data_IF_903060143818
#
_entry.id   IF_903060143818
#
_cell.length_a   1.000
_cell.length_b   1.000
_cell.length_c   1.000
_cell.angle_alpha   90.00
_cell.angle_beta   90.00
_cell.angle_gamma   90.00
#
_symmetry.space_group_name_H-M   'P 1'
#
loop_
_entity.id
_entity.type
_entity.pdbx_description
1 polymer ?
#
# COMPACT_ATOMS: atom_id res chain seq x y z
N UNK A 1 5.99 -17.89 -8.27
CA UNK A 1 6.45 -17.39 -6.84
C UNK A 1 5.34 -17.84 -5.77
N UNK A 2 5.75 -17.91 -4.47
CA UNK A 2 4.94 -18.50 -3.62
C UNK A 2 5.46 -18.03 -1.93
N UNK A 3 4.44 -17.54 -1.53
CA UNK A 3 4.95 -17.52 0.00
C UNK A 3 4.68 -18.69 0.65
N UNK A 4 6.00 -19.36 1.15
CA UNK A 4 6.28 -20.22 1.57
C UNK A 4 5.84 -20.53 3.61
N UNK A 5 6.54 -19.24 3.48
CA UNK A 5 6.80 -18.97 5.61
C UNK A 5 5.44 -18.44 5.85
N UNK A 6 4.29 -18.56 6.64
CA UNK A 6 3.61 -17.82 7.38
C UNK A 6 2.50 -17.63 6.49
N UNK A 7 2.17 -18.16 5.58
CA UNK A 7 1.15 -17.89 4.68
C UNK A 7 -0.57 -18.07 5.13
N UNK A 8 -0.92 -16.87 4.69
CA UNK A 8 -2.49 -16.71 4.85
C UNK A 8 -3.12 -16.68 4.61
N UNK A 9 -4.01 -17.55 3.78
CA UNK A 9 -5.15 -16.99 2.83
C UNK A 9 -5.79 -16.34 3.12
N UNK A 10 -6.55 -16.13 4.31
CA UNK A 10 -7.75 -15.14 4.29
C UNK A 10 -6.93 -13.23 4.46
N UNK A 11 -5.63 -13.19 4.02
CA UNK A 11 -5.09 -12.22 4.21
C UNK A 11 -4.37 -11.96 3.27
N UNK A 12 -3.21 -12.77 2.55
CA UNK A 12 -2.03 -12.74 1.76
C UNK A 12 -2.41 -12.65 0.53
N UNK A 13 -1.84 -11.79 0.07
CA UNK A 13 -2.08 -11.94 -1.56
C UNK A 13 -0.98 -11.58 -2.54
N UNK A 14 -0.35 -12.09 -3.45
CA UNK A 14 0.44 -11.80 -4.55
C UNK A 14 0.12 -10.62 -6.26
N UNK A 15 0.20 -9.68 -6.08
CA UNK A 15 -0.37 -9.00 -7.25
C UNK A 15 0.78 -8.68 -8.09
N UNK A 16 0.20 -8.73 -9.81
CA UNK A 16 1.13 -8.29 -11.03
C UNK A 16 0.39 -8.11 -11.93
N UNK A 17 0.84 -6.83 -12.21
CA UNK A 17 -0.09 -6.24 -13.71
C UNK A 17 0.81 -6.92 -14.88
N UNK A 18 0.01 -7.48 -15.28
CA UNK A 18 0.24 -8.26 -16.76
C UNK A 18 1.17 -6.96 -17.69
N UNK A 19 2.66 -7.51 -17.93
CA UNK A 19 3.41 -6.70 -19.08
C UNK A 19 4.65 -7.27 -19.29
N UNK A 20 5.04 -6.99 -20.59
CA UNK A 20 5.87 -7.45 -21.68
C UNK A 20 5.63 -8.91 -22.44
N UNK A 21 4.32 -8.79 -22.13
CA UNK A 21 3.88 -10.86 -22.71
C UNK A 21 3.88 -11.82 -21.52
N UNK A 22 4.02 -11.35 -20.35
CA UNK A 22 3.82 -12.31 -19.43
C UNK A 22 2.63 -11.77 -18.94
N UNK A 23 1.69 -12.60 -18.30
CA UNK A 23 0.75 -12.74 -17.57
C UNK A 23 0.59 -13.47 -16.27
N UNK A 24 -0.23 -13.29 -15.28
CA UNK A 24 -0.41 -14.25 -13.90
C UNK A 24 -1.85 -14.49 -13.39
N UNK A 25 -1.37 -15.88 -13.04
CA UNK A 25 -2.80 -16.60 -11.93
C UNK A 25 -2.15 -17.04 -10.62
N UNK A 26 -2.81 -15.94 -9.67
CA UNK A 26 -2.86 -16.23 -8.41
C UNK A 26 -3.68 -17.47 -7.63
N UNK A 27 -2.93 -18.37 -6.90
CA UNK A 27 -3.63 -20.18 -6.15
C UNK A 27 -3.47 -19.11 -5.22
N UNK A 28 -4.45 -18.61 -4.46
CA UNK A 28 -4.97 -18.61 -2.52
C UNK A 28 -5.25 -19.76 -1.58
N UNK A 29 -4.67 -20.79 -2.38
CA UNK A 29 -5.04 -22.06 -1.82
C UNK A 29 -3.74 -22.75 -1.25
N UNK A 30 -2.66 -22.04 -2.24
CA UNK A 30 -1.30 -22.35 -2.30
C UNK A 30 -0.06 -21.24 -1.80
N UNK A 31 -0.90 -20.25 -1.91
CA UNK A 31 -0.37 -18.78 -2.14
C UNK A 31 0.74 -18.70 -3.13
N UNK A 32 0.67 -19.21 -4.74
CA UNK A 32 1.22 -19.20 -5.46
C UNK A 32 0.73 -18.61 -6.48
N UNK A 33 1.68 -17.61 -6.74
CA UNK A 33 1.64 -16.42 -8.19
C UNK A 33 2.79 -17.10 -9.12
N UNK A 34 2.00 -17.79 -10.46
CA UNK A 34 2.44 -18.20 -11.49
C UNK A 34 2.63 -17.10 -12.41
N UNK A 35 3.90 -16.84 -12.99
CA UNK A 35 4.02 -15.95 -14.31
C UNK A 35 4.06 -16.41 -15.67
N UNK A 36 3.38 -16.45 -16.47
CA UNK A 36 3.29 -17.04 -17.84
C UNK A 36 3.68 -15.95 -18.86
N UNK A 37 4.66 -16.36 -20.08
CA UNK A 37 4.58 -15.56 -21.37
C UNK A 37 5.82 -16.41 -21.62
N UNK A 38 5.74 -15.54 -23.27
CA UNK A 38 7.37 -15.71 -23.62
C UNK A 38 8.35 -14.31 -23.59
N UNK A 39 8.84 -14.69 -22.97
CA UNK A 39 9.55 -12.92 -23.12
C UNK A 39 11.22 -13.09 -22.79
N UNK A 40 11.98 -12.38 -22.93
CA UNK A 40 13.29 -12.12 -22.68
C UNK A 40 13.73 -12.20 -21.01
N UNK A 41 15.02 -12.78 -20.37
CA UNK A 41 15.63 -13.13 -19.19
C UNK A 41 15.42 -11.58 -18.66
N UNK A 42 15.63 -10.50 -18.88
CA UNK A 42 15.49 -9.27 -18.36
C UNK A 42 13.99 -8.79 -17.88
N UNK A 43 13.04 -9.22 -19.25
CA UNK A 43 11.66 -8.84 -19.10
C UNK A 43 11.29 -9.63 -17.72
N UNK A 44 11.52 -10.90 -17.47
CA UNK A 44 10.98 -11.98 -16.21
C UNK A 44 12.12 -11.14 -15.11
N UNK A 45 12.93 -10.77 -15.41
CA UNK A 45 13.64 -10.04 -14.21
C UNK A 45 12.45 -8.82 -13.65
N UNK A 46 12.52 -7.87 -14.46
CA UNK A 46 11.64 -6.72 -14.00
C UNK A 46 9.98 -6.90 -13.88
N UNK A 47 9.61 -8.26 -14.36
CA UNK A 47 8.15 -8.48 -13.99
C UNK A 47 8.56 -9.18 -12.67
N UNK A 48 9.34 -10.29 -12.16
CA UNK A 48 9.61 -10.48 -10.92
C UNK A 48 9.85 -9.25 -9.64
N UNK A 49 10.44 -8.28 -10.25
CA UNK A 49 10.25 -7.12 -9.35
C UNK A 49 9.43 -6.69 -9.14
N UNK A 50 8.40 -6.47 -9.91
CA UNK A 50 7.15 -5.56 -9.75
C UNK A 50 6.01 -6.55 -9.25
N UNK A 51 6.38 -7.80 -8.55
CA UNK A 51 5.11 -8.15 -8.15
C UNK A 51 5.13 -7.57 -6.60
N UNK A 52 4.17 -7.00 -5.93
CA UNK A 52 3.38 -6.31 -4.81
C UNK A 52 2.51 -7.89 -3.86
N UNK A 53 2.88 -7.73 -3.00
CA UNK A 53 2.51 -8.02 -1.26
C UNK A 53 1.34 -7.28 -0.59
N UNK A 54 0.10 -8.06 -1.00
CA UNK A 54 -1.40 -7.22 -0.19
C UNK A 54 -1.15 -8.24 1.06
N UNK A 55 -1.35 -7.63 2.15
CA UNK A 55 -2.37 -8.02 3.31
C UNK A 55 -3.78 -7.25 3.39
N UNK A 56 -5.05 -7.80 3.22
CA UNK A 56 -6.46 -7.15 3.17
C UNK A 56 -6.45 -7.37 4.59
N UNK A 57 -6.12 -8.08 5.75
CA UNK A 57 -6.45 -7.97 7.27
C UNK A 57 -6.15 -6.72 8.14
N UNK A 58 -7.28 -5.56 8.75
CA UNK A 58 -6.51 -4.85 9.23
C UNK A 58 -6.05 -4.65 10.25
N UNK A 59 -5.76 -6.21 10.86
CA UNK A 59 -4.97 -6.47 12.19
C UNK A 59 -4.42 -7.48 11.44
N UNK A 60 -3.31 -7.51 11.07
CA UNK A 60 -2.44 -8.44 10.04
C UNK A 60 -1.48 -9.30 11.35
N UNK A 61 -1.17 -10.88 10.92
CA UNK A 61 -0.06 -11.36 11.74
C UNK A 61 1.01 -10.59 11.29
N UNK A 62 1.36 -10.48 12.31
CA UNK A 62 2.90 -9.83 12.26
C UNK A 62 4.14 -11.08 12.20
N UNK A 63 3.62 -11.77 11.90
CA UNK A 63 5.13 -13.40 11.55
C UNK A 63 5.65 -13.03 10.26
N UNK A 64 7.14 -12.54 9.85
CA UNK A 64 7.62 -12.52 8.51
C UNK A 64 7.11 -13.40 7.97
N UNK A 65 6.98 -13.12 6.49
CA UNK A 65 6.52 -14.42 5.28
C UNK A 65 7.58 -14.14 4.74
N UNK A 66 7.64 -15.54 4.03
CA UNK A 66 8.97 -15.35 3.15
C UNK A 66 8.40 -16.06 1.88
N UNK A 67 8.53 -15.44 0.92
CA UNK A 67 8.32 -15.72 -0.34
C UNK A 67 9.71 -16.44 -1.01
N UNK A 68 9.17 -17.76 -1.60
CA UNK A 68 10.01 -18.40 -2.53
C UNK A 68 10.27 -18.00 -4.47
N UNK A 69 11.02 -18.22 -4.49
CA UNK A 69 10.87 -17.85 -6.02
C UNK A 69 11.76 -18.65 -7.21
N UNK A 70 11.13 -19.50 -7.77
CA UNK A 70 11.92 -20.24 -9.16
C UNK A 70 11.21 -20.04 -10.49
N UNK A 71 12.44 -19.55 -11.64
CA UNK A 71 12.12 -19.46 -12.58
C UNK A 71 12.29 -20.67 -13.90
N UNK A 72 11.77 -20.75 -14.76
CA UNK A 72 12.11 -21.84 -15.43
C UNK A 72 12.14 -21.28 -17.07
N UNK A 73 12.73 -21.43 -18.59
CA UNK A 73 12.96 -21.57 -19.60
C UNK A 73 12.53 -22.58 -20.17
N UNK A 74 11.83 -23.27 -19.63
CA UNK A 74 10.64 -24.39 -20.17
C UNK A 74 11.62 -25.97 -20.44
N UNK A 75 12.90 -25.67 -20.41
CA UNK A 75 14.09 -26.99 -20.24
C UNK A 75 14.44 -27.63 -18.68
N UNK A 76 14.80 -26.33 -18.18
CA UNK A 76 15.25 -26.39 -16.78
C UNK A 76 14.53 -25.15 -15.87
N UNK A 77 14.55 -25.66 -14.42
CA UNK A 77 14.56 -24.28 -13.21
C UNK A 77 15.49 -23.53 -13.04
N UNK A 78 15.49 -23.06 -12.50
CA UNK A 78 16.67 -21.92 -11.59
C UNK A 78 16.82 -22.95 -9.94
N UNK A 79 17.59 -22.40 -9.15
CA UNK A 79 17.90 -22.08 -7.78
C UNK A 79 16.56 -21.63 -7.74
N UNK A 80 16.01 -21.97 -6.29
CA UNK A 80 14.94 -21.38 -5.90
C UNK A 80 15.78 -20.50 -4.51
N UNK A 81 15.27 -18.99 -5.22
CA UNK A 81 15.74 -18.11 -4.39
C UNK A 81 14.63 -17.65 -2.96
N UNK A 82 15.09 -17.01 -2.13
CA UNK A 82 14.46 -16.49 -1.07
C UNK A 82 14.30 -15.14 -0.77
N UNK A 83 13.09 -14.62 -0.22
CA UNK A 83 13.39 -13.00 0.34
C UNK A 83 12.02 -12.99 1.70
N UNK A 84 12.60 -12.40 2.98
CA UNK A 84 11.34 -12.41 3.85
C UNK A 84 10.68 -11.16 3.25
N UNK A 85 9.34 -10.35 4.11
CA UNK A 85 8.77 -9.70 4.08
C UNK A 85 8.14 -9.21 5.32
N UNK A 86 8.61 -8.03 6.12
CA UNK A 86 8.55 -7.96 7.48
C UNK A 86 7.01 -7.20 7.38
N UNK A 87 6.28 -7.37 8.02
CA UNK A 87 5.39 -6.85 8.31
C UNK A 87 5.11 -6.05 9.43
N UNK A 88 4.97 -4.67 8.98
CA UNK A 88 4.84 -3.52 10.02
C UNK A 88 4.15 -4.09 11.35
N UNK A 89 3.73 -3.47 12.27
CA UNK A 89 3.36 -3.23 13.49
C UNK A 89 1.98 -2.62 14.11
N UNK A 90 2.30 -1.53 12.86
CA UNK A 90 1.56 -0.58 13.21
C UNK A 90 1.74 0.83 11.82
N UNK A 91 0.88 1.47 10.80
CA UNK A 91 1.19 2.41 10.32
C UNK A 91 1.27 3.33 11.51
N UNK A 92 2.59 3.48 11.61
CA UNK A 92 3.28 4.70 12.66
C UNK A 92 3.27 5.94 12.21
N UNK A 93 2.95 6.00 10.79
CA UNK A 93 3.01 7.75 10.23
C UNK A 93 2.14 7.52 9.02
N UNK A 94 0.91 8.23 8.69
CA UNK A 94 0.25 8.17 8.21
C UNK A 94 1.13 9.75 7.00
N UNK A 95 1.96 10.49 7.69
CA UNK A 95 2.34 11.54 6.90
C UNK A 95 3.32 11.03 5.62
N UNK A 96 3.71 10.06 5.32
CA UNK A 96 4.38 9.67 4.31
C UNK A 96 3.59 8.62 3.98
N UNK A 97 2.34 8.62 4.00
CA UNK A 97 1.56 7.97 2.68
C UNK A 97 0.24 8.94 2.12
N UNK A 98 0.51 9.83 2.53
CA UNK A 98 -1.21 11.33 1.91
C UNK A 98 0.62 12.29 1.52
N UNK A 99 1.07 11.87 0.12
CA UNK A 99 1.60 12.99 -0.55
C UNK A 99 0.45 14.20 -0.86
N UNK A 100 -0.65 13.58 -1.08
CA UNK A 100 -1.76 14.76 -1.69
C UNK A 100 -2.87 15.34 -1.02
N UNK A 101 -3.07 14.76 0.74
CA UNK A 101 -4.07 14.97 1.58
C UNK A 101 -3.97 15.79 2.35
N UNK A 102 -4.36 17.58 1.08
CA UNK A 102 -4.33 18.51 2.20
C UNK A 102 -5.19 18.23 3.16
N UNK A 103 -5.31 18.25 4.39
CA UNK A 103 -6.45 18.21 5.34
C UNK A 103 -6.42 19.93 5.96
N UNK A 104 -7.96 20.31 5.52
CA UNK A 104 -7.59 21.68 6.24
C UNK A 104 -8.78 21.21 7.67
N UNK A 105 -7.92 21.81 8.80
CA UNK A 105 -8.88 22.35 9.91
C UNK A 105 -8.20 23.42 10.00
N UNK A 106 -8.68 25.13 10.10
CA UNK A 106 -9.51 25.53 11.46
C UNK A 106 -10.44 25.97 11.27
N UNK A 107 -11.43 26.00 12.05
CA UNK A 107 -12.49 26.88 12.39
C UNK A 107 -11.71 27.34 13.49
N UNK A 108 -10.95 28.15 13.90
CA UNK A 108 -10.71 28.66 15.14
C UNK A 108 -11.62 29.45 16.05
N UNK A 109 -11.95 29.41 17.15
CA UNK A 109 -12.17 30.23 18.45
C UNK A 109 -11.64 31.14 18.00
N UNK A 110 -12.45 32.17 18.05
CA UNK A 110 -11.68 33.92 17.45
C UNK A 110 -11.99 34.64 18.68
N UNK A 111 -12.82 34.38 19.43
CA UNK A 111 -12.78 35.16 21.12
C UNK A 111 -12.15 34.80 22.11
N UNK A 112 -11.81 32.94 22.05
CA UNK A 112 -10.86 32.78 23.07
C UNK A 112 -12.00 32.39 24.46
N UNK A 113 -12.81 32.41 24.91
CA UNK A 113 -13.50 32.51 25.53
C UNK A 113 -14.02 30.84 25.89
N UNK A 114 -13.47 29.98 24.76
CA UNK A 114 -13.42 28.58 24.89
C UNK A 114 -14.94 27.54 25.55
N UNK A 115 -16.13 28.60 25.08
CA UNK A 115 -17.20 27.71 25.16
C UNK A 115 -18.04 27.46 23.79
N UNK A 116 -18.69 25.97 23.67
CA UNK A 116 -19.18 25.73 22.24
C UNK A 116 -20.40 26.43 21.78
N UNK A 117 -20.89 27.52 22.68
CA UNK A 117 -22.47 28.33 22.21
C UNK A 117 -22.45 28.86 21.46
N UNK A 118 -21.54 29.10 20.53
CA UNK A 118 -21.76 30.61 19.89
C UNK A 118 -21.33 30.41 18.30
N UNK A 119 -20.27 29.63 17.84
CA UNK A 119 -20.13 29.48 16.77
C UNK A 119 -21.07 28.33 15.35
N UNK A 120 -21.80 29.62 14.68
CA UNK A 120 -22.26 30.43 14.63
C UNK A 120 -23.60 30.58 15.30
N UNK A 121 -23.71 31.23 15.89
CA UNK A 121 -24.92 31.19 16.37
C UNK A 121 -25.76 32.30 16.85
N UNK A 122 -25.29 33.53 16.23
CA UNK A 122 -25.92 35.35 16.40
C UNK A 122 -26.79 35.47 15.06
N UNK A 123 -26.22 35.36 14.03
CA UNK A 123 -26.89 35.88 13.01
C UNK A 123 -26.27 37.44 12.05
N UNK A 124 -25.31 37.53 12.58
CA UNK A 124 -24.64 38.67 12.19
C UNK A 124 -23.52 37.90 10.78
N UNK A 125 -23.85 38.47 9.69
CA UNK A 125 -23.69 38.23 8.09
C UNK A 125 -22.23 38.40 8.50
N UNK A 126 -21.91 36.57 7.76
CA UNK A 126 -20.20 36.61 7.21
C UNK A 126 -19.64 37.27 5.93
N UNK A 127 -18.98 38.58 6.79
CA UNK A 127 -18.31 39.48 5.36
C UNK A 127 -17.11 38.70 5.32
N UNK A 128 -17.08 37.59 3.91
CA UNK A 128 -15.96 37.55 3.50
C UNK A 128 -14.88 36.54 4.29
N UNK A 129 -14.66 35.17 4.67
CA UNK A 129 -13.43 34.88 4.91
C UNK A 129 -12.28 35.39 4.17
N UNK A 130 -11.63 35.99 4.85
CA UNK A 130 -9.99 36.94 3.79
C UNK A 130 -9.21 35.82 4.82
N UNK A 131 -8.57 34.98 3.51
CA UNK A 131 -7.34 34.11 4.40
C UNK A 131 -6.24 34.29 4.94
N UNK A 132 -6.55 34.31 6.33
CA UNK A 132 -5.07 34.70 7.20
C UNK A 132 -3.83 33.38 7.00
N UNK A 133 -3.42 32.66 5.92
CA UNK A 133 -2.41 32.22 6.21
C UNK A 133 -1.24 32.89 5.57
N UNK A 134 -0.78 33.38 6.54
CA UNK A 134 0.94 34.37 6.76
C UNK A 134 1.59 33.67 5.66
N UNK A 135 1.66 33.44 4.05
CA UNK A 135 2.03 32.93 3.20
C UNK A 135 2.95 34.27 3.05
N UNK A 136 3.37 35.18 3.75
CA UNK A 136 4.55 36.22 3.72
C UNK A 136 5.39 36.01 1.68
N UNK A 137 4.48 37.14 1.18
CA UNK A 137 5.49 37.76 0.21
C UNK A 137 5.88 39.02 0.70
#
# INVERSE_FOLDING_TARGET
LQITGNYLNSEDTLEFVSQNGITSSWNDISGTLTLTGSATKTNYENAIRSVSYLNSNPTPDMSVRTLSFTVSDGSDNSSTLTRDIEIPDSISDPSTDLSNTVFHFDAFDVDGDLLTNDQPGDGTGVSTWGDRSDNAG
#
